data_IF_748650313741
#
_entry.id   IF_748650313741
#
_cell.length_a   1.000
_cell.length_b   1.000
_cell.length_c   1.000
_cell.angle_alpha   90.00
_cell.angle_beta   90.00
_cell.angle_gamma   90.00
#
_symmetry.space_group_name_H-M   'P 1'
#
loop_
_entity.id
_entity.type
_entity.pdbx_description
1 polymer ?
#
# COMPACT_ATOMS: atom_id res chain seq x y z
N UNK A 1 -47.82 -8.91 49.17
CA UNK A 1 -48.24 -7.77 48.04
C UNK A 1 -46.85 -7.84 47.54
N UNK A 2 -46.29 -6.41 48.29
CA UNK A 2 -45.30 -5.92 47.91
C UNK A 2 -44.22 -7.02 47.61
N UNK A 3 -43.77 -8.24 48.09
CA UNK A 3 -42.98 -9.12 47.47
C UNK A 3 -42.94 -9.21 45.75
N UNK A 4 -44.45 -10.20 45.63
CA UNK A 4 -44.72 -10.22 44.47
C UNK A 4 -44.54 -9.39 43.54
N UNK A 5 -44.15 -8.00 43.55
CA UNK A 5 -44.51 -6.96 42.78
C UNK A 5 -43.17 -6.93 42.76
N UNK A 6 -42.08 -6.46 43.70
CA UNK A 6 -40.29 -7.00 43.62
C UNK A 6 -39.71 -8.00 42.91
N UNK A 7 -41.05 -9.12 42.64
CA UNK A 7 -39.80 -10.47 42.18
C UNK A 7 -40.97 -10.66 40.48
N UNK A 8 -42.13 -9.40 40.17
CA UNK A 8 -41.94 -9.42 38.97
C UNK A 8 -41.07 -7.95 37.95
N UNK A 9 -41.11 -7.11 39.38
CA UNK A 9 -39.79 -6.04 38.46
C UNK A 9 -38.34 -6.78 37.92
N UNK A 10 -38.30 -7.94 39.25
CA UNK A 10 -36.74 -8.51 38.85
C UNK A 10 -37.14 -8.71 37.11
N UNK A 11 -38.34 -10.02 37.29
CA UNK A 11 -38.33 -10.52 36.33
C UNK A 11 -38.02 -9.76 34.81
N UNK A 12 -39.19 -8.66 34.39
CA UNK A 12 -38.90 -8.06 33.84
C UNK A 12 -38.03 -7.29 33.70
N UNK A 13 -37.54 -6.69 34.17
CA UNK A 13 -35.61 -6.66 34.15
C UNK A 13 -34.71 -7.72 33.68
N UNK A 14 -34.90 -8.54 33.98
CA UNK A 14 -33.73 -10.08 33.34
C UNK A 14 -34.39 -10.05 31.71
N UNK A 15 -35.59 -9.40 31.53
CA UNK A 15 -36.16 -9.89 30.01
C UNK A 15 -35.38 -9.09 28.73
N UNK A 16 -35.44 -7.76 29.89
CA UNK A 16 -34.55 -6.90 28.59
C UNK A 16 -33.48 -6.61 28.24
N UNK A 17 -32.73 -7.67 29.09
CA UNK A 17 -30.91 -7.92 28.37
C UNK A 17 -31.33 -9.02 27.80
N UNK A 18 -32.47 -9.66 27.25
CA UNK A 18 -32.10 -10.67 26.26
C UNK A 18 -32.81 -10.80 25.34
N UNK A 19 -32.35 -9.17 24.92
CA UNK A 19 -32.60 -7.99 23.41
C UNK A 19 -30.43 -8.49 23.22
N UNK A 20 -29.83 -8.86 23.42
CA UNK A 20 -28.87 -9.02 22.47
C UNK A 20 -29.41 -9.66 21.29
N UNK A 21 -28.34 -8.54 20.37
CA UNK A 21 -29.19 -8.36 18.88
C UNK A 21 -28.39 -9.31 17.81
N UNK A 22 -29.04 -10.21 17.29
CA UNK A 22 -28.49 -11.19 16.70
C UNK A 22 -28.05 -9.89 15.33
N UNK A 23 -28.08 -8.93 15.08
CA UNK A 23 -27.67 -8.28 13.87
C UNK A 23 -26.13 -8.32 14.22
N UNK A 24 -25.16 -8.57 15.02
CA UNK A 24 -24.07 -9.03 15.04
C UNK A 24 -23.42 -10.35 14.29
N UNK A 25 -24.02 -11.07 14.35
CA UNK A 25 -24.26 -12.81 13.64
C UNK A 25 -24.25 -12.36 11.72
N UNK A 26 -25.30 -11.87 11.61
CA UNK A 26 -25.16 -11.42 9.57
C UNK A 26 -24.07 -10.98 9.94
N UNK A 27 -23.31 -11.51 8.08
CA UNK A 27 -22.51 -10.63 7.22
C UNK A 27 -23.36 -9.11 6.51
N UNK A 28 -23.07 -8.01 7.44
CA UNK A 28 -23.62 -6.84 6.90
C UNK A 28 -22.89 -6.65 5.57
N UNK A 29 -21.43 -6.79 5.44
CA UNK A 29 -20.08 -6.51 4.51
C UNK A 29 -19.55 -7.77 4.39
N UNK A 30 -19.88 -8.48 2.65
CA UNK A 30 -18.81 -9.35 2.10
C UNK A 30 -17.94 -9.07 2.54
N UNK A 31 -16.62 -9.94 2.53
CA UNK A 31 -15.53 -10.58 2.44
C UNK A 31 -14.84 -9.87 1.21
N UNK A 32 -13.89 -9.06 1.41
CA UNK A 32 -13.12 -8.84 0.17
C UNK A 32 -11.68 -8.64 -0.05
N UNK A 33 -11.15 -9.13 -0.80
CA UNK A 33 -9.07 -9.06 -0.56
C UNK A 33 -9.13 -7.86 -1.30
N UNK A 34 -8.04 -7.21 -1.13
CA UNK A 34 -7.43 -5.77 -1.08
C UNK A 34 -6.21 -5.61 -0.68
N UNK A 35 -5.16 -4.51 -1.55
CA UNK A 35 -3.74 -4.25 -1.18
C UNK A 35 -4.11 -3.05 0.11
N UNK A 36 -3.46 -2.78 0.87
CA UNK A 36 -3.31 -1.76 1.75
C UNK A 36 -2.05 -1.31 1.71
N UNK A 37 -1.57 -0.70 0.21
CA UNK A 37 -1.03 0.59 0.24
C UNK A 37 -1.31 1.83 0.08
N UNK A 38 -0.46 2.57 -0.13
CA UNK A 38 -0.43 3.96 0.60
C UNK A 38 -1.27 4.78 -0.23
N UNK A 39 -1.54 5.93 -0.54
CA UNK A 39 -2.26 6.63 -1.82
C UNK A 39 -1.88 7.54 -1.41
N UNK A 40 -0.70 7.85 -2.51
CA UNK A 40 -0.26 9.37 -2.90
C UNK A 40 -0.57 10.03 -3.80
N UNK A 41 -0.35 11.64 -3.75
CA UNK A 41 -1.28 12.33 -4.58
C UNK A 41 -1.39 12.54 -6.20
N UNK A 42 -0.39 11.45 -6.77
CA UNK A 42 -0.46 11.00 -8.28
C UNK A 42 -0.94 9.98 -9.09
N UNK A 43 -1.77 9.05 -8.09
CA UNK A 43 -2.59 7.86 -8.42
C UNK A 43 -1.57 6.67 -8.01
N UNK A 44 -0.76 7.28 -7.65
CA UNK A 44 0.07 6.08 -7.76
C UNK A 44 0.40 5.53 -5.63
N UNK A 45 0.82 4.44 -5.75
CA UNK A 45 1.02 4.05 -4.26
C UNK A 45 2.46 3.98 -3.82
N UNK A 46 2.93 5.65 -3.17
CA UNK A 46 4.42 5.78 -2.80
C UNK A 46 4.67 4.54 -1.87
N UNK A 47 5.87 4.00 -2.26
CA UNK A 47 6.31 3.74 -1.60
C UNK A 47 7.79 3.51 -1.03
N UNK A 48 8.33 3.77 0.48
CA UNK A 48 9.66 4.02 0.89
C UNK A 48 10.44 2.68 1.05
N UNK A 49 11.43 2.49 -0.12
CA UNK A 49 12.26 1.13 0.55
C UNK A 49 13.84 1.74 0.85
N UNK A 50 14.35 1.57 2.00
CA UNK A 50 15.65 2.17 2.61
C UNK A 50 16.81 1.11 1.35
N UNK A 51 17.14 2.06 0.90
CA UNK A 51 18.85 1.92 0.15
C UNK A 51 19.67 0.97 1.15
N UNK A 52 20.56 0.04 0.70
CA UNK A 52 21.41 -0.62 1.37
C UNK A 52 22.37 -0.69 0.65
N UNK A 53 23.71 -0.79 0.92
CA UNK A 53 25.05 -0.80 0.67
C UNK A 53 25.53 -1.81 -0.65
N UNK A 54 24.42 -3.17 -0.49
CA UNK A 54 24.45 -4.37 -1.48
C UNK A 54 23.37 -3.83 -2.83
N UNK A 55 22.72 -2.43 -2.82
CA UNK A 55 21.31 -2.51 -3.38
C UNK A 55 20.41 -3.01 -3.44
N UNK A 56 20.40 -3.70 -2.04
CA UNK A 56 19.29 -4.51 -1.96
C UNK A 56 18.46 -4.18 -1.55
N UNK A 57 16.62 -4.38 -1.97
CA UNK A 57 15.98 -3.77 -0.73
C UNK A 57 14.37 -4.46 -0.13
N UNK A 58 13.60 -4.54 0.73
CA UNK A 58 12.35 -5.51 0.74
C UNK A 58 11.69 -4.34 1.02
N UNK A 59 10.42 -4.50 0.58
CA UNK A 59 9.14 -3.77 1.41
C UNK A 59 7.65 -5.26 1.63
N UNK A 60 7.48 -4.97 2.35
CA UNK A 60 6.19 -5.77 2.89
C UNK A 60 4.79 -5.00 2.69
N UNK A 61 3.91 -5.48 1.35
CA UNK A 61 2.95 -5.29 1.06
C UNK A 61 1.82 -5.70 1.35
N UNK A 62 0.76 -5.25 2.91
CA UNK A 62 -0.30 -5.82 3.17
C UNK A 62 -1.13 -6.41 2.44
N UNK A 63 -1.35 -7.18 2.31
CA UNK A 63 -2.76 -7.82 2.10
C UNK A 63 -3.86 -8.06 3.01
N UNK A 64 -5.34 -7.39 2.35
CA UNK A 64 -6.16 -7.65 3.51
C UNK A 64 -7.33 -8.22 3.07
N UNK A 65 -7.72 -8.86 3.98
CA UNK A 65 -9.76 -9.34 3.73
C UNK A 65 -10.22 -8.13 4.74
N UNK A 66 -10.97 -7.53 3.87
CA UNK A 66 -11.80 -6.66 4.76
C UNK A 66 -13.64 -7.17 4.90
N UNK A 67 -13.97 -6.97 5.74
CA UNK A 67 -15.96 -7.10 5.88
C UNK A 67 -16.38 -7.14 7.03
N UNK A 68 -17.51 -7.48 7.63
CA UNK A 68 -17.68 -7.20 8.91
C UNK A 68 -17.53 -8.73 9.77
N UNK A 69 -16.93 -9.49 9.29
CA UNK A 69 -16.55 -10.65 10.31
C UNK A 69 -14.97 -10.74 9.96
N UNK A 70 -14.59 -11.59 10.98
CA UNK A 70 -12.79 -11.94 10.78
C UNK A 70 -13.00 -13.15 10.23
N UNK A 71 -11.59 -13.00 8.98
CA UNK A 71 -10.88 -14.45 8.25
C UNK A 71 -11.01 -15.32 9.19
N UNK A 72 -11.95 -16.44 8.61
CA UNK A 72 -12.51 -18.07 9.47
C UNK A 72 -11.82 -19.07 8.31
N UNK A 73 -11.74 -18.91 7.35
CA UNK A 73 -10.60 -20.12 6.38
C UNK A 73 -9.29 -19.70 5.73
N UNK A 74 -8.51 -20.28 5.08
CA UNK A 74 -7.22 -20.36 4.87
C UNK A 74 -8.05 -19.47 3.14
N UNK A 75 -7.18 -18.34 3.09
CA UNK A 75 -7.33 -17.60 1.95
C UNK A 75 -5.84 -17.99 1.23
N UNK A 76 -5.76 -18.24 -0.65
CA UNK A 76 -4.45 -18.23 -1.02
C UNK A 76 -4.72 -16.89 -2.11
N UNK A 77 -4.17 -16.02 -1.74
CA UNK A 77 -4.16 -15.03 -3.01
C UNK A 77 -3.28 -14.99 -4.31
N UNK A 78 -4.10 -15.00 -5.56
CA UNK A 78 -3.08 -14.74 -6.19
C UNK A 78 -2.76 -13.49 -6.53
N UNK A 79 -1.50 -12.92 -6.77
CA UNK A 79 -0.59 -11.94 -6.99
C UNK A 79 0.09 -12.07 -8.36
N UNK A 80 -0.43 -10.89 -9.17
CA UNK A 80 0.33 -10.73 -10.71
C UNK A 80 0.96 -9.13 -10.37
N UNK A 81 1.46 -9.22 -11.85
CA UNK A 81 2.27 -7.73 -12.30
C UNK A 81 0.75 -7.60 -13.51
N UNK A 82 0.91 -6.22 -13.74
CA UNK A 82 -0.43 -5.75 -14.37
C UNK A 82 -0.11 -3.97 -15.11
N UNK A 83 1.24 -4.64 -16.01
CA UNK A 83 1.61 -3.01 -16.68
C UNK A 83 0.33 -2.76 -17.23
N UNK A 84 -0.30 -3.24 -18.26
CA UNK A 84 -1.90 -3.00 -18.75
C UNK A 84 -2.36 -1.22 -17.75
N UNK A 85 -2.95 -1.33 -16.68
CA UNK A 85 -3.07 -0.44 -15.69
C UNK A 85 -1.77 0.35 -15.57
N UNK A 86 -0.43 0.71 -15.50
CA UNK A 86 0.44 1.62 -15.79
C UNK A 86 0.42 2.15 -16.52
N UNK A 87 0.35 1.50 -17.99
CA UNK A 87 0.30 2.13 -19.78
C UNK A 87 -0.93 3.24 -19.30
N UNK A 88 -2.30 2.76 -19.15
CA UNK A 88 -3.80 3.41 -18.81
C UNK A 88 -3.37 4.74 -18.15
N UNK A 89 -2.98 4.27 -16.93
CA UNK A 89 -2.58 5.56 -16.35
C UNK A 89 -1.85 6.81 -16.70
N UNK A 90 -1.01 6.26 -17.43
CA UNK A 90 -0.05 6.99 -17.91
C UNK A 90 -0.37 7.63 -19.32
N UNK A 91 -1.45 6.97 -19.95
CA UNK A 91 -2.09 7.83 -21.37
C UNK A 91 -3.26 8.53 -20.86
N UNK A 92 -3.65 8.50 -19.52
CA UNK A 92 -4.83 9.04 -19.11
C UNK A 92 -4.18 10.81 -18.31
N UNK A 93 -3.28 10.52 -17.47
CA UNK A 93 -2.41 11.43 -16.82
C UNK A 93 -1.56 12.65 -17.59
N UNK A 94 -0.76 12.25 -18.73
CA UNK A 94 0.05 12.89 -18.99
C UNK A 94 -0.02 13.03 -20.58
N UNK A 95 0.12 14.26 -21.00
CA UNK A 95 -0.73 15.07 -22.57
C UNK A 95 0.21 13.60 -23.43
N UNK A 96 -0.45 13.65 -25.09
CA UNK A 96 -0.25 13.39 -25.83
C UNK A 96 1.17 13.40 -26.60
N UNK A 97 2.54 12.62 -26.58
CA UNK A 97 3.30 13.18 -26.95
C UNK A 97 4.55 13.43 -25.58
N UNK A 98 4.00 13.62 -25.06
CA UNK A 98 5.11 13.78 -23.37
C UNK A 98 5.29 12.25 -22.61
N UNK A 99 6.00 11.33 -23.42
CA UNK A 99 6.33 10.42 -22.95
C UNK A 99 7.21 9.90 -22.07
N UNK A 100 8.23 11.29 -22.49
CA UNK A 100 9.15 11.74 -21.35
C UNK A 100 8.72 12.00 -19.87
N UNK A 101 7.57 12.07 -19.73
CA UNK A 101 6.92 12.25 -18.62
C UNK A 101 6.27 11.37 -17.59
N UNK A 102 6.47 9.75 -18.32
CA UNK A 102 5.69 8.78 -18.26
C UNK A 102 6.29 7.94 -16.79
N UNK A 103 5.64 7.25 -16.16
CA UNK A 103 5.98 6.49 -15.05
C UNK A 103 6.56 5.13 -16.23
N UNK A 104 7.69 4.89 -15.16
CA UNK A 104 8.47 3.30 -16.23
C UNK A 104 8.24 2.46 -15.38
N UNK A 105 7.64 1.01 -16.10
CA UNK A 105 7.56 -0.17 -15.34
C UNK A 105 8.92 -0.46 -14.95
N UNK A 106 8.57 -0.79 -13.65
CA UNK A 106 10.31 -1.68 -12.94
C UNK A 106 10.22 -2.95 -13.54
N UNK A 107 11.71 -3.09 -14.48
CA UNK A 107 11.87 -4.55 -15.46
C UNK A 107 11.70 -5.74 -14.27
N UNK A 108 11.80 -6.84 -14.55
CA UNK A 108 11.50 -8.18 -14.09
C UNK A 108 13.09 -8.41 -12.93
N UNK A 109 13.90 -7.97 -13.77
CA UNK A 109 15.80 -8.01 -13.07
C UNK A 109 15.99 -7.17 -11.44
N UNK A 110 14.96 -6.24 -11.06
CA UNK A 110 15.10 -5.53 -10.43
C UNK A 110 13.54 -6.08 -9.23
N UNK A 111 12.99 -6.66 -9.32
CA UNK A 111 12.16 -7.46 -8.48
C UNK A 111 12.27 -8.62 -8.52
N UNK A 112 11.43 -9.16 -7.36
CA UNK A 112 11.52 -10.89 -7.35
C UNK A 112 10.31 -10.76 -6.04
N UNK A 113 9.50 -12.06 -5.84
CA UNK A 113 8.45 -12.23 -5.37
C UNK A 113 9.09 -13.70 -4.93
N UNK A 114 8.87 -14.60 -3.41
CA UNK A 114 8.87 -15.56 -2.73
C UNK A 114 7.72 -16.81 -3.52
N UNK A 115 6.80 -15.78 -3.87
CA UNK A 115 5.69 -16.74 -4.33
C UNK A 115 4.62 -15.62 -4.97
N UNK A 116 4.17 -16.07 -5.89
CA UNK A 116 2.68 -15.51 -6.49
C UNK A 116 1.88 -15.67 -5.72
N UNK A 117 1.67 -15.99 -4.59
CA UNK A 117 0.99 -16.71 -3.70
C UNK A 117 0.53 -15.84 -2.35
N UNK A 118 -0.07 -15.18 -1.92
CA UNK A 118 0.18 -14.62 -0.22
C UNK A 118 -0.73 -15.36 0.20
N UNK A 119 -0.38 -16.42 1.20
CA UNK A 119 -1.38 -16.85 2.53
C UNK A 119 -1.86 -16.16 3.44
N UNK A 120 -2.86 -16.16 3.52
CA UNK A 120 -3.63 -15.59 4.70
C UNK A 120 -4.78 -16.62 5.15
N UNK A 121 -3.93 -17.12 6.30
CA UNK A 121 -4.57 -17.75 7.50
C UNK A 121 -5.58 -17.53 8.17
N UNK A 122 -6.59 -18.69 8.63
CA UNK A 122 -7.85 -18.34 9.02
C UNK A 122 -7.65 -17.78 10.31
N UNK A 123 -8.43 -17.01 10.31
CA UNK A 123 -8.27 -16.25 12.35
C UNK A 123 -7.47 -14.98 11.55
N UNK A 124 -6.38 -14.75 10.84
CA UNK A 124 -5.38 -13.14 10.18
C UNK A 124 -6.78 -12.82 9.08
N UNK A 125 -6.50 -11.06 9.42
CA UNK A 125 -6.73 -10.34 8.35
C UNK A 125 -6.22 -9.88 7.45
N UNK A 126 -5.09 -10.09 7.68
CA UNK A 126 -3.82 -9.00 7.52
C UNK A 126 -2.52 -10.03 6.91
N UNK A 127 -2.16 -10.13 5.51
CA UNK A 127 -0.74 -10.85 5.80
C UNK A 127 -0.11 -9.33 5.21
N UNK A 128 1.28 -9.90 5.25
CA UNK A 128 2.37 -9.03 4.32
C UNK A 128 3.42 -9.81 3.58
N UNK A 129 2.79 -9.41 2.29
CA UNK A 129 3.30 -9.98 0.98
C UNK A 129 4.82 -9.18 0.54
N UNK A 130 6.23 -10.02 1.03
CA UNK A 130 7.39 -9.83 0.88
C UNK A 130 7.72 -9.63 -0.75
N UNK A 131 8.18 -8.10 -0.91
CA UNK A 131 8.70 -7.37 -2.27
C UNK A 131 10.17 -7.46 -1.93
N UNK A 132 10.97 -7.94 -2.72
CA UNK A 132 12.24 -8.28 -2.88
C UNK A 132 12.86 -6.89 -4.06
N UNK A 133 13.34 -6.23 -3.60
CA UNK A 133 13.90 -4.72 -4.51
C UNK A 133 15.86 -5.49 -5.18
N UNK A 134 16.03 -5.72 -6.25
CA UNK A 134 17.32 -5.27 -6.44
C UNK A 134 17.93 -3.90 -7.49
N UNK A 135 18.36 -2.56 -6.71
CA UNK A 135 18.43 -1.74 -7.17
C UNK A 135 19.80 -1.36 -8.07
N UNK A 136 20.68 -2.09 -8.27
CA UNK A 136 21.68 -1.98 -8.58
C UNK A 136 21.47 -2.05 -10.50
N UNK A 137 21.87 -0.46 -10.87
CA UNK A 137 21.77 -0.45 -12.45
C UNK A 137 20.69 0.24 -12.75
N UNK A 138 19.78 0.85 -11.53
CA UNK A 138 18.59 1.85 -11.72
C UNK A 138 19.47 2.76 -12.30
N UNK A 139 18.63 3.64 -13.03
CA UNK A 139 18.71 5.11 -13.22
C UNK A 139 18.03 6.02 -11.76
N UNK A 140 18.68 6.90 -11.01
CA UNK A 140 17.47 7.17 -9.72
C UNK A 140 16.67 8.50 -10.29
N UNK A 141 17.04 8.72 -11.22
CA UNK A 141 16.11 10.33 -12.24
C UNK A 141 14.74 9.52 -12.58
N UNK A 142 14.61 7.92 -12.88
CA UNK A 142 13.70 7.78 -13.08
C UNK A 142 11.93 7.36 -12.65
N UNK A 143 11.01 7.56 -12.69
CA UNK A 143 10.13 7.35 -11.44
C UNK A 143 9.57 5.72 -12.31
N UNK A 144 10.31 4.89 -11.36
CA UNK A 144 9.86 3.28 -11.10
C UNK A 144 8.71 3.05 -10.82
N UNK A 145 7.68 2.04 -11.56
CA UNK A 145 6.47 2.08 -11.04
C UNK A 145 6.67 0.62 -10.78
N UNK A 146 5.99 -0.62 -9.65
CA UNK A 146 5.66 -1.95 -9.86
C UNK A 146 4.11 -2.37 -9.80
N UNK A 147 3.75 -2.69 -10.89
CA UNK A 147 2.08 -2.95 -10.99
C UNK A 147 1.84 -3.82 -10.48
N UNK A 148 0.59 -3.89 -9.72
CA UNK A 148 0.42 -5.49 -9.26
C UNK A 148 -1.26 -5.14 -9.45
N UNK A 149 -1.85 -6.69 -9.28
CA UNK A 149 -3.11 -6.90 -9.40
C UNK A 149 -3.41 -8.07 -8.59
N UNK A 150 -4.61 -8.12 -7.54
CA UNK A 150 -5.00 -9.57 -6.97
C UNK A 150 -5.56 -9.97 -8.47
N UNK A 151 -5.34 -11.51 -8.91
CA UNK A 151 -6.00 -11.94 -10.10
C UNK A 151 -7.34 -12.44 -9.86
N UNK A 152 -8.41 -12.71 -10.48
CA UNK A 152 -9.85 -13.38 -9.94
C UNK A 152 -9.36 -14.61 -9.78
N UNK A 153 -10.02 -15.10 -8.69
CA UNK A 153 -10.32 -16.73 -8.24
C UNK A 153 -11.74 -17.02 -7.46
N UNK A 154 -11.95 -18.08 -7.88
CA UNK A 154 -13.86 -18.65 -7.09
C UNK A 154 -13.51 -18.50 -5.37
N UNK A 155 -12.09 -18.80 -4.91
CA UNK A 155 -12.42 -18.81 -3.72
C UNK A 155 -12.41 -17.54 -2.62
N UNK A 156 -11.92 -16.34 -3.42
CA UNK A 156 -12.60 -15.18 -2.66
C UNK A 156 -13.13 -13.78 -3.25
N UNK A 157 -13.38 -12.85 -2.96
CA UNK A 157 -13.76 -11.88 -3.70
C UNK A 157 -12.95 -10.59 -3.82
N UNK A 158 -12.59 -9.93 -5.05
CA UNK A 158 -11.52 -9.24 -5.22
C UNK A 158 -12.21 -7.66 -4.65
N UNK A 159 -12.06 -6.75 -3.79
CA UNK A 159 -12.44 -5.52 -4.04
C UNK A 159 -12.35 -4.44 -5.00
N UNK A 160 -13.26 -4.37 -5.35
CA UNK A 160 -13.08 -3.59 -7.01
C UNK A 160 -13.57 -2.29 -6.29
N UNK A 161 -13.88 -1.70 -5.09
CA UNK A 161 -14.10 -0.80 -5.37
C UNK A 161 -12.72 0.50 -5.40
N UNK A 162 -13.26 1.60 -5.85
CA UNK A 162 -11.69 2.53 -6.18
C UNK A 162 -10.59 1.99 -6.54
N UNK A 163 -10.44 0.46 -7.25
CA UNK A 163 -9.51 -0.28 -7.65
C UNK A 163 -8.69 -0.86 -6.33
N UNK A 164 -9.16 -1.30 -5.54
CA UNK A 164 -8.35 -1.59 -4.05
C UNK A 164 -7.45 -3.03 -4.44
N UNK A 165 -7.93 -3.28 -5.39
CA UNK A 165 -7.08 -4.79 -5.53
C UNK A 165 -6.07 -4.60 -6.65
N UNK A 166 -5.69 -3.29 -7.04
CA UNK A 166 -4.80 -3.28 -7.77
C UNK A 166 -4.15 -1.89 -6.71
N UNK A 167 -2.46 -2.38 -7.10
CA UNK A 167 -1.85 -1.25 -6.38
C UNK A 167 -0.34 -0.89 -7.30
N UNK A 168 -0.19 0.32 -7.37
CA UNK A 168 0.63 1.10 -7.98
C UNK A 168 1.95 1.58 -7.44
N UNK A 169 2.85 1.02 -7.36
CA UNK A 169 3.98 0.98 -6.39
C UNK A 169 5.18 2.02 -6.82
N UNK A 170 5.07 3.18 -6.87
CA UNK A 170 5.78 4.24 -7.07
C UNK A 170 6.87 3.96 -6.37
N UNK A 171 8.47 3.78 -6.72
CA UNK A 171 9.15 2.90 -5.70
C UNK A 171 10.07 4.26 -5.25
N UNK A 172 10.15 4.80 -4.06
CA UNK A 172 11.41 5.84 -3.69
C UNK A 172 12.20 5.45 -2.89
N UNK A 173 13.07 5.64 -3.04
CA UNK A 173 14.54 5.23 -1.95
C UNK A 173 15.11 5.85 -1.35
N UNK A 174 14.98 5.54 -0.19
CA UNK A 174 15.78 6.59 1.31
C UNK A 174 17.07 5.61 1.84
N UNK A 175 18.08 6.72 2.53
CA UNK A 175 18.91 6.00 3.36
C UNK A 175 18.96 7.11 5.10
N UNK A 176 19.60 6.71 5.39
CA UNK A 176 20.22 7.92 6.74
C UNK A 176 20.32 8.91 6.35
N UNK A 177 20.75 9.86 5.57
CA UNK A 177 20.87 11.36 4.92
C UNK A 177 19.82 11.54 4.31
N UNK A 178 18.35 10.60 3.89
CA UNK A 178 17.26 11.34 2.88
C UNK A 178 16.50 11.95 4.43
N UNK A 179 15.70 13.22 3.69
CA UNK A 179 15.26 14.04 4.86
C UNK A 179 15.71 15.61 4.29
N UNK A 180 14.91 16.13 5.39
CA UNK A 180 14.28 17.91 4.55
C UNK A 180 14.88 18.78 5.43
N UNK A 181 16.07 19.38 4.46
CA UNK A 181 17.23 19.85 5.82
C UNK A 181 17.15 21.64 5.64
N UNK A 182 17.45 22.57 6.30
CA UNK A 182 17.55 23.64 5.70
C UNK A 182 19.07 24.36 5.51
N UNK A 183 18.80 24.87 4.54
CA UNK A 183 19.49 25.05 3.75
C UNK A 183 19.72 26.77 3.87
N UNK A 184 20.09 27.64 4.67
CA UNK A 184 20.21 28.66 5.01
C UNK A 184 21.75 29.11 4.59
N UNK A 185 22.66 28.06 5.06
CA UNK A 185 23.95 27.95 5.10
C UNK A 185 24.42 26.92 4.31
N UNK A 186 24.12 26.57 3.23
CA UNK A 186 24.61 26.14 2.26
C UNK A 186 25.28 26.86 1.00
N UNK A 187 25.98 26.23 0.46
CA UNK A 187 27.08 26.75 -0.63
C UNK A 187 27.03 25.91 -1.45
N UNK A 188 26.45 26.10 -3.16
CA UNK A 188 26.44 25.07 -3.37
C UNK A 188 27.12 25.55 -5.09
N UNK A 189 28.53 24.61 -5.63
CA UNK A 189 29.62 24.76 -6.01
C UNK A 189 29.20 24.15 -7.59
N UNK A 190 29.03 24.55 -8.56
CA UNK A 190 29.31 23.86 -9.66
C UNK A 190 30.57 23.32 -9.96
N UNK A 191 30.69 21.78 -10.13
CA UNK A 191 31.43 21.30 -10.35
C UNK A 191 32.73 21.41 -11.19
N UNK A 192 34.01 21.52 -10.93
CA UNK A 192 35.56 22.40 -10.95
C UNK A 192 35.59 23.76 -11.33
N UNK A 193 34.30 24.28 -10.48
CA UNK A 193 35.08 25.54 -9.83
C UNK A 193 35.06 25.44 -8.14
N UNK A 194 35.45 26.65 -7.67
CA UNK A 194 36.04 26.78 -6.63
C UNK A 194 35.82 27.77 -6.15
N UNK A 195 35.74 29.16 -6.80
CA UNK A 195 36.12 30.70 -6.37
C UNK A 195 34.72 31.40 -6.31
N UNK A 196 33.75 30.71 -6.69
CA UNK A 196 32.54 31.56 -6.41
C UNK A 196 31.28 30.65 -6.14
N UNK A 197 30.81 30.16 -5.21
CA UNK A 197 29.53 29.39 -4.48
C UNK A 197 27.98 30.03 -5.77
N UNK A 198 27.62 29.05 -6.51
CA UNK A 198 26.12 29.72 -6.98
C UNK A 198 25.31 29.69 -5.65
N UNK A 199 24.90 30.73 -5.46
CA UNK A 199 24.01 31.40 -4.48
C UNK A 199 22.34 30.73 -4.95
N UNK A 200 21.97 29.70 -4.18
CA UNK A 200 21.08 29.03 -4.40
C UNK A 200 19.95 29.65 -3.15
N UNK A 201 18.65 30.41 -3.55
CA UNK A 201 18.04 31.13 -2.47
C UNK A 201 16.61 30.14 -2.09
N UNK A 202 17.60 29.26 -2.05
CA UNK A 202 16.62 28.03 -0.98
C UNK A 202 16.69 27.84 0.30
N UNK A 203 15.22 27.89 0.93
CA UNK A 203 15.54 27.50 2.53
C UNK A 203 15.60 26.42 2.73
N UNK A 204 14.79 25.37 1.83
CA UNK A 204 14.48 23.76 2.52
C UNK A 204 14.99 23.00 1.25
N UNK A 205 15.80 21.72 1.12
CA UNK A 205 16.25 21.34 0.31
C UNK A 205 15.94 19.58 0.74
N UNK A 206 14.74 18.85 -0.23
CA UNK A 206 14.97 17.24 0.03
C UNK A 206 16.07 16.85 -0.46
N UNK A 207 16.53 16.15 0.46
CA UNK A 207 17.77 14.85 -0.08
C UNK A 207 17.22 13.34 0.11
#
# INVERSE_FOLDING_TARGET
MRKLYILGMILAMCATFSACNDEWKEELYTQMISFKAPLGDNSLNEIYVRYQPDGMGIYQLPVIVSGSKNNDRNIDVKIAVDEDTLRILNQEKFPVGRQDLWYVPLAKQHYSFESNICHIPAGENIQLYPIHFNFNGLELDEKYVLPLTIEEDPSYIQNKYKGRYKALLGVNLFNDYSGTYNTTLMNIYIEGTTSDPAKVDTRVARV
#
